data_IF_165122810729
#
_entry.id   IF_165122810729
#
_cell.length_a   1.000
_cell.length_b   1.000
_cell.length_c   1.000
_cell.angle_alpha   90.00
_cell.angle_beta   90.00
_cell.angle_gamma   90.00
#
_symmetry.space_group_name_H-M   'P 1'
#
loop_
_entity.id
_entity.type
_entity.pdbx_description
1 polymer ?
#
# COMPACT_ATOMS: atom_id res chain seq x y z
N UNK A 1 12.09 -2.68 -13.37
CA UNK A 1 12.04 -1.51 -11.93
C UNK A 1 13.24 -0.57 -11.60
N UNK A 2 13.09 0.53 -11.52
CA UNK A 2 14.18 1.10 -11.72
C UNK A 2 13.84 2.33 -10.62
N UNK A 3 13.66 1.92 -9.29
CA UNK A 3 13.44 2.87 -8.16
C UNK A 3 14.12 2.00 -6.55
N UNK A 4 14.88 1.18 -6.86
CA UNK A 4 15.41 -0.03 -5.88
C UNK A 4 14.23 -0.53 -4.92
N UNK A 5 13.12 -0.74 -5.49
CA UNK A 5 12.37 -1.90 -4.55
C UNK A 5 12.38 -2.76 -5.25
N UNK A 6 12.56 -3.94 -4.60
CA UNK A 6 12.73 -5.52 -4.57
C UNK A 6 11.31 -6.07 -5.36
N UNK A 7 11.09 -7.12 -6.33
CA UNK A 7 9.68 -6.58 -6.84
C UNK A 7 8.95 -7.22 -6.16
N UNK A 8 9.19 -8.36 -4.93
CA UNK A 8 8.52 -9.05 -3.54
C UNK A 8 8.00 -8.04 -2.85
N UNK A 9 8.76 -7.28 -2.59
CA UNK A 9 8.60 -6.14 -1.79
C UNK A 9 7.32 -5.91 -1.11
N UNK A 10 6.91 -5.43 -2.39
CA UNK A 10 5.01 -4.74 -2.84
C UNK A 10 4.46 -6.01 -2.09
N UNK A 11 4.47 -7.13 -1.97
CA UNK A 11 3.30 -7.96 -1.65
C UNK A 11 2.95 -7.85 -0.21
N UNK A 12 3.70 -7.75 0.84
CA UNK A 12 2.95 -7.36 2.65
C UNK A 12 2.56 -6.28 2.72
N UNK A 13 2.94 -5.44 1.76
CA UNK A 13 2.03 -4.21 2.48
C UNK A 13 0.80 -4.10 1.79
N UNK A 14 0.75 -4.97 0.33
CA UNK A 14 -0.42 -4.74 -0.68
C UNK A 14 -1.68 -5.37 0.29
N UNK A 15 -1.06 -6.76 0.47
CA UNK A 15 -2.09 -7.27 1.35
C UNK A 15 -2.03 -6.82 2.53
N UNK A 16 -1.67 -6.46 3.22
CA UNK A 16 -2.06 -5.31 4.38
C UNK A 16 -3.13 -4.27 4.30
N UNK A 17 -2.82 -3.62 3.16
CA UNK A 17 -3.57 -2.58 3.11
C UNK A 17 -5.26 -3.08 2.07
N UNK A 18 -4.91 -4.34 1.31
CA UNK A 18 -5.97 -4.76 0.96
C UNK A 18 -7.19 -5.71 1.60
N UNK A 19 -6.24 -5.34 3.06
CA UNK A 19 -7.30 -6.18 3.96
C UNK A 19 -8.37 -5.52 4.34
N UNK A 20 -8.82 -3.98 4.05
CA UNK A 20 -9.49 -3.05 4.48
C UNK A 20 -10.73 -3.57 3.75
N UNK A 21 -11.91 -3.65 4.34
CA UNK A 21 -13.54 -4.06 3.56
C UNK A 21 -14.59 -3.80 3.76
N UNK A 22 -15.42 -3.67 3.42
CA UNK A 22 -16.89 -3.88 3.85
C UNK A 22 -17.23 -5.32 4.03
N UNK A 23 -17.87 -5.80 5.18
CA UNK A 23 -18.34 -7.25 4.48
C UNK A 23 -19.94 -7.66 4.68
N UNK A 24 -20.58 -7.80 4.09
CA UNK A 24 -22.11 -7.78 3.69
C UNK A 24 -22.55 -8.28 4.91
N UNK A 25 -22.11 -9.50 5.23
CA UNK A 25 -22.67 -9.86 6.84
C UNK A 25 -22.07 -9.54 7.98
N UNK A 26 -21.44 -8.77 8.32
CA UNK A 26 -20.51 -8.81 8.98
C UNK A 26 -19.81 -7.48 9.16
N UNK A 27 -19.83 -6.57 9.95
CA UNK A 27 -18.67 -5.50 10.36
C UNK A 27 -17.76 -4.97 8.84
N UNK A 28 -16.87 -3.93 9.60
CA UNK A 28 -16.11 -3.89 8.39
C UNK A 28 -14.73 -2.88 9.16
N UNK A 29 -13.94 -3.29 8.44
CA UNK A 29 -12.28 -3.20 8.37
C UNK A 29 -12.01 -2.22 7.70
N UNK A 30 -11.92 -0.75 8.43
CA UNK A 30 -11.11 0.28 7.74
C UNK A 30 -10.04 0.86 7.85
N UNK A 31 -9.20 1.05 6.61
CA UNK A 31 -7.89 1.05 6.78
C UNK A 31 -7.71 2.79 6.84
N UNK A 32 -6.94 3.52 7.58
CA UNK A 32 -6.63 4.64 7.19
C UNK A 32 -5.16 4.98 7.15
N UNK A 33 -4.31 5.70 6.53
CA UNK A 33 -2.64 5.86 6.23
C UNK A 33 -2.50 6.92 5.45
N UNK A 34 -1.68 7.46 5.67
CA UNK A 34 -0.91 8.59 5.19
C UNK A 34 0.32 8.01 4.08
N UNK A 35 0.61 8.47 3.14
CA UNK A 35 1.28 8.36 1.56
C UNK A 35 2.09 9.74 1.90
N UNK A 36 3.54 9.87 1.84
CA UNK A 36 4.66 10.09 1.34
C UNK A 36 4.19 10.51 -0.35
N UNK A 37 4.12 11.89 -0.63
CA UNK A 37 4.13 12.52 -2.04
C UNK A 37 5.06 13.28 -2.43
N UNK A 38 5.45 13.41 -3.70
CA UNK A 38 6.14 14.63 -3.71
C UNK A 38 7.45 14.85 -3.14
N UNK A 39 8.15 13.69 -2.12
CA UNK A 39 9.17 13.49 -2.04
C UNK A 39 10.46 13.44 -2.53
N UNK A 40 10.73 13.86 -4.09
CA UNK A 40 11.89 13.39 -5.36
C UNK A 40 12.71 12.07 -5.04
N UNK A 41 11.47 11.07 -4.57
CA UNK A 41 12.12 9.86 -4.08
C UNK A 41 11.58 8.76 -5.81
N UNK A 42 12.28 8.15 -6.34
CA UNK A 42 11.80 7.01 -7.26
C UNK A 42 11.26 5.98 -6.55
N UNK A 43 11.21 5.24 -5.17
CA UNK A 43 11.10 4.21 -4.29
C UNK A 43 9.71 4.89 -3.93
N UNK A 44 9.46 6.68 -3.00
CA UNK A 44 7.93 6.86 -3.24
C UNK A 44 7.18 6.96 -4.20
N UNK A 45 7.72 6.88 -5.48
CA UNK A 45 6.77 7.41 -6.98
C UNK A 45 6.18 6.17 -7.09
N UNK A 46 7.61 5.02 -6.98
CA UNK A 46 6.70 3.69 -7.18
C UNK A 46 5.70 2.91 -6.22
N UNK A 47 5.76 3.31 -5.48
CA UNK A 47 4.88 3.03 -3.96
C UNK A 47 3.66 3.88 -4.10
N UNK A 48 3.43 4.73 -4.62
CA UNK A 48 2.16 5.79 -5.25
C UNK A 48 1.70 5.42 -6.13
#
# INVERSE_FOLDING_TARGET
MSGGIDAGALYPPKKFFGAARNIEEGGSLTILATALVETNSRMDDAIF
#
